data_IF_560852023448
#
_entry.id   IF_560852023448
#
_cell.length_a   1.000
_cell.length_b   1.000
_cell.length_c   1.000
_cell.angle_alpha   90.00
_cell.angle_beta   90.00
_cell.angle_gamma   90.00
#
_symmetry.space_group_name_H-M   'P 1'
#
loop_
_entity.id
_entity.type
_entity.pdbx_description
1 polymer ?
#
# COMPACT_ATOMS: atom_id res chain seq x y z
N UNK A 1 -6.95 -21.75 -6.33
CA UNK A 1 -6.69 -20.47 -5.77
C UNK A 1 -5.79 -20.35 -4.74
N UNK A 2 -5.27 -19.30 -4.54
CA UNK A 2 -4.37 -18.55 -3.65
C UNK A 2 -4.80 -17.88 -3.15
N UNK A 3 -4.50 -17.18 -1.57
CA UNK A 3 -4.88 -16.03 -0.41
C UNK A 3 -3.69 -15.20 -0.30
N UNK A 4 -2.76 -15.54 -0.72
CA UNK A 4 -1.37 -15.16 -0.44
C UNK A 4 -1.72 -13.34 -0.76
N UNK A 5 -0.83 -12.56 0.22
CA UNK A 5 -0.35 -11.09 -0.62
C UNK A 5 1.10 -11.07 -0.68
N UNK A 6 1.97 -11.64 -0.69
CA UNK A 6 3.24 -11.76 -0.73
C UNK A 6 3.90 -13.20 -1.56
N UNK A 7 3.25 -13.93 -1.68
CA UNK A 7 3.96 -14.97 -2.62
C UNK A 7 3.63 -14.96 -4.01
N UNK A 8 4.20 -15.12 -4.88
CA UNK A 8 4.28 -15.22 -6.40
C UNK A 8 3.24 -16.06 -7.13
N UNK A 9 2.17 -15.68 -7.71
CA UNK A 9 1.21 -16.45 -8.22
C UNK A 9 1.90 -17.70 -9.51
N UNK A 10 2.58 -16.96 -10.07
CA UNK A 10 3.46 -17.22 -11.26
C UNK A 10 4.32 -18.67 -10.33
N UNK A 11 5.30 -18.88 -9.78
CA UNK A 11 6.02 -19.54 -8.53
C UNK A 11 5.49 -20.37 -8.08
N UNK A 12 3.93 -19.91 -7.41
CA UNK A 12 3.25 -21.25 -7.00
C UNK A 12 2.30 -21.98 -8.15
N UNK A 13 2.25 -21.67 -9.37
CA UNK A 13 1.80 -22.48 -10.13
C UNK A 13 2.81 -23.58 -10.73
N UNK A 14 4.26 -23.17 -10.38
CA UNK A 14 4.78 -24.20 -11.27
C UNK A 14 5.00 -25.79 -10.18
N UNK A 15 4.39 -25.60 -8.94
CA UNK A 15 4.24 -26.90 -7.97
C UNK A 15 3.37 -27.65 -8.49
N UNK A 16 2.32 -27.30 -9.68
CA UNK A 16 1.09 -27.93 -9.83
C UNK A 16 1.37 -28.86 -11.54
N UNK A 17 0.39 -29.46 -12.00
CA UNK A 17 0.76 -30.70 -13.56
C UNK A 17 -0.34 -29.11 -13.96
N UNK A 18 -1.29 -28.09 -13.95
CA UNK A 18 -2.43 -27.50 -14.28
C UNK A 18 -2.10 -26.26 -14.02
N UNK A 19 -0.80 -25.49 -14.17
CA UNK A 19 -0.57 -24.46 -13.59
C UNK A 19 -1.13 -23.16 -14.29
N UNK A 20 -2.52 -23.43 -15.26
CA UNK A 20 -3.31 -22.48 -16.19
C UNK A 20 -4.57 -22.51 -15.22
N UNK A 21 -4.91 -23.34 -14.56
CA UNK A 21 -5.97 -23.45 -13.21
C UNK A 21 -5.37 -22.78 -12.03
N UNK A 22 -4.14 -22.52 -11.51
CA UNK A 22 -4.02 -21.79 -11.02
C UNK A 22 -4.21 -20.17 -10.68
N UNK A 23 -4.76 -19.64 -9.92
CA UNK A 23 -5.14 -17.96 -9.53
C UNK A 23 -4.89 -17.73 -8.60
N UNK A 24 -4.39 -16.37 -8.07
CA UNK A 24 -4.51 -15.86 -7.09
C UNK A 24 -5.98 -14.97 -6.69
N UNK A 25 -6.71 -15.31 -5.33
CA UNK A 25 -7.82 -14.64 -5.18
C UNK A 25 -7.69 -13.85 -3.58
N UNK A 26 -6.56 -12.64 -3.58
CA UNK A 26 -6.53 -12.01 -2.15
C UNK A 26 -7.58 -10.89 -1.33
N UNK A 27 -7.91 -11.99 -0.41
CA UNK A 27 -9.09 -10.77 -0.11
C UNK A 27 -8.34 -9.97 1.38
N UNK A 28 -9.08 -9.20 1.65
CA UNK A 28 -8.39 -8.16 2.76
C UNK A 28 -9.49 -8.51 4.04
N UNK A 29 -8.62 -8.31 5.21
CA UNK A 29 -8.81 -8.58 6.42
C UNK A 29 -9.61 -7.48 7.27
N UNK A 30 -10.93 -7.87 7.95
CA UNK A 30 -12.13 -8.92 7.89
C UNK A 30 -12.41 -8.79 6.42
N UNK A 31 -12.23 -10.46 6.01
CA UNK A 31 -13.35 -10.64 4.99
C UNK A 31 -14.68 -10.63 4.74
N UNK A 32 -15.49 -10.51 5.87
CA UNK A 32 -16.55 -10.16 6.20
C UNK A 32 -17.47 -8.99 5.60
N UNK A 33 -16.69 -8.37 6.19
CA UNK A 33 -16.60 -6.59 6.05
C UNK A 33 -15.66 -6.38 4.63
N UNK A 34 -14.95 -6.86 4.63
CA UNK A 34 -13.71 -5.96 2.95
C UNK A 34 -14.56 -6.37 1.71
N UNK A 35 -14.73 -5.26 1.03
CA UNK A 35 -15.52 -5.84 0.19
C UNK A 35 -14.90 -5.79 -1.21
N UNK A 36 -13.15 -5.57 -0.74
CA UNK A 36 -12.22 -5.80 -2.47
C UNK A 36 -11.41 -7.49 -2.16
N UNK A 37 -11.45 -7.93 -3.37
CA UNK A 37 -10.79 -9.07 -3.69
C UNK A 37 -9.67 -8.50 -5.40
N UNK A 38 -8.69 -9.14 -5.09
CA UNK A 38 -7.52 -8.87 -5.78
C UNK A 38 -7.65 -9.89 -6.63
N UNK A 39 -7.77 -9.97 -7.65
CA UNK A 39 -7.50 -11.41 -9.14
C UNK A 39 -6.81 -11.09 -9.57
N UNK A 40 -6.01 -12.30 -9.15
CA UNK A 40 -4.40 -12.07 -9.73
C UNK A 40 -4.00 -13.33 -11.10
N UNK A 41 -3.85 -12.51 -11.79
CA UNK A 41 -3.11 -13.46 -13.00
C UNK A 41 -1.61 -13.62 -12.78
N UNK A 42 -1.32 -15.11 -12.99
CA UNK A 42 0.29 -15.91 -13.05
C UNK A 42 0.48 -15.86 -14.57
N UNK A 43 1.49 -16.12 -14.85
CA UNK A 43 2.00 -15.94 -16.21
C UNK A 43 1.65 -17.29 -17.00
N UNK A 44 0.93 -18.37 -16.21
CA UNK A 44 0.62 -19.40 -16.50
C UNK A 44 -1.03 -19.22 -16.75
N UNK A 45 -1.45 -18.64 -16.06
CA UNK A 45 -3.08 -18.67 -15.69
C UNK A 45 -3.64 -18.58 -17.21
N UNK A 46 -4.74 -19.08 -17.15
CA UNK A 46 -5.66 -19.05 -18.36
C UNK A 46 -6.77 -17.66 -18.40
N UNK A 47 -7.03 -17.08 -19.44
CA UNK A 47 -8.15 -16.12 -19.33
C UNK A 47 -9.32 -16.23 -18.60
N UNK A 48 -10.09 -18.00 -18.86
CA UNK A 48 -10.78 -18.56 -18.48
C UNK A 48 -11.04 -18.18 -17.44
N UNK A 49 -9.69 -19.16 -16.57
CA UNK A 49 -9.29 -19.17 -15.16
C UNK A 49 -9.77 -17.82 -14.44
N UNK A 50 -9.37 -16.78 -15.09
CA UNK A 50 -9.53 -14.99 -14.76
C UNK A 50 -10.56 -14.84 -14.87
N UNK A 51 -11.51 -14.87 -15.58
CA UNK A 51 -12.74 -14.54 -15.87
C UNK A 51 -13.92 -15.52 -14.52
N UNK A 52 -13.41 -17.00 -15.10
CA UNK A 52 -14.60 -17.61 -13.82
C UNK A 52 -14.19 -17.19 -12.18
N UNK A 53 -12.93 -16.98 -12.48
CA UNK A 53 -12.59 -16.39 -10.79
C UNK A 53 -12.71 -14.85 -10.46
N UNK A 54 -12.97 -14.27 -11.26
CA UNK A 54 -13.74 -12.91 -11.21
C UNK A 54 -15.25 -12.99 -11.26
N UNK A 55 -15.62 -13.73 -12.08
CA UNK A 55 -17.10 -14.10 -11.60
C UNK A 55 -17.66 -14.41 -10.60
N UNK A 56 -16.84 -15.48 -10.19
CA UNK A 56 -17.06 -15.89 -8.84
C UNK A 56 -17.16 -14.76 -7.86
N UNK A 57 -15.94 -13.71 -7.40
CA UNK A 57 -15.84 -12.82 -6.69
C UNK A 57 -17.50 -12.13 -6.78
N UNK A 58 -17.92 -11.71 -7.94
CA UNK A 58 -19.11 -10.89 -7.89
C UNK A 58 -20.40 -11.54 -7.21
N UNK A 59 -20.33 -12.84 -7.68
CA UNK A 59 -21.51 -14.01 -7.20
C UNK A 59 -21.59 -13.93 -5.63
N UNK A 60 -20.64 -13.77 -5.21
CA UNK A 60 -20.31 -13.56 -3.58
C UNK A 60 -20.45 -12.57 -3.16
N UNK A 61 -20.77 -11.18 -3.59
CA UNK A 61 -21.25 -10.18 -3.43
C UNK A 61 -19.78 -9.15 -3.08
N UNK A 62 -18.99 -9.65 -3.56
CA UNK A 62 -17.21 -9.43 -3.62
C UNK A 62 -17.50 -7.84 -4.55
N UNK A 63 -16.06 -7.15 -4.41
CA UNK A 63 -15.61 -6.18 -5.60
C UNK A 63 -14.37 -6.42 -6.12
N UNK A 64 -14.51 -7.32 -7.17
CA UNK A 64 -13.42 -7.80 -8.27
C UNK A 64 -12.75 -6.61 -8.58
N UNK A 65 -11.16 -6.93 -8.42
CA UNK A 65 -10.25 -6.29 -9.37
C UNK A 65 -9.24 -6.60 -10.26
N UNK A 66 -9.04 -6.38 -11.17
CA UNK A 66 -7.78 -7.64 -11.93
C UNK A 66 -6.29 -7.20 -12.13
N UNK A 67 -5.98 -7.85 -11.82
CA UNK A 67 -4.37 -7.82 -11.43
C UNK A 67 -3.86 -8.85 -12.85
N UNK A 68 -3.74 -8.31 -13.92
CA UNK A 68 -3.09 -8.43 -15.03
C UNK A 68 -1.50 -9.15 -14.80
N UNK A 69 -0.70 -8.92 -14.20
CA UNK A 69 0.45 -9.24 -13.99
C UNK A 69 0.85 -9.45 -12.74
N UNK A 70 1.40 -10.91 -12.00
CA UNK A 70 1.76 -10.96 -10.79
C UNK A 70 3.19 -10.09 -10.63
N UNK A 71 2.59 -9.34 -9.64
CA UNK A 71 3.76 -8.78 -9.55
C UNK A 71 3.64 -8.42 -7.28
N UNK A 72 5.46 -8.51 -6.94
CA UNK A 72 5.37 -8.05 -5.50
C UNK A 72 4.19 -7.22 -4.79
N UNK A 73 3.51 -7.93 -4.22
CA UNK A 73 2.36 -6.85 -3.54
C UNK A 73 1.06 -6.29 -4.46
N UNK A 74 1.07 -6.87 -5.37
CA UNK A 74 -0.40 -6.51 -5.92
C UNK A 74 -0.07 -5.18 -6.59
N UNK A 75 -1.80 -4.81 -6.19
CA UNK A 75 -2.27 -3.29 -6.05
C UNK A 75 -1.69 -2.61 -4.42
N UNK A 76 -2.83 -3.06 -3.72
CA UNK A 76 -2.96 -2.27 -2.59
C UNK A 76 -1.92 -1.95 -1.99
N UNK A 77 -1.40 -3.27 -1.59
CA UNK A 77 -0.08 -3.25 -1.05
C UNK A 77 1.04 -2.92 -1.30
N UNK A 78 1.28 -3.15 -2.81
CA UNK A 78 2.53 -2.53 -3.65
C UNK A 78 1.98 -0.56 -3.69
N UNK A 79 1.18 -0.57 -3.59
CA UNK A 79 0.92 1.06 -3.97
C UNK A 79 1.20 1.88 -1.96
N UNK A 80 1.02 1.32 -0.90
CA UNK A 80 0.96 1.39 0.10
C UNK A 80 2.65 1.45 0.65
N UNK A 81 3.05 0.51 0.29
CA UNK A 81 4.49 0.24 0.77
C UNK A 81 4.89 1.80 0.48
N UNK A 82 5.54 2.42 -0.34
CA UNK A 82 6.27 3.82 -0.36
C UNK A 82 5.31 4.81 0.49
N UNK A 83 4.39 4.71 0.59
CA UNK A 83 3.76 5.66 2.09
C UNK A 83 4.40 4.98 3.40
N UNK A 84 4.52 3.59 3.81
CA UNK A 84 4.96 3.40 4.32
C UNK A 84 6.62 3.22 5.09
N UNK A 85 7.40 3.48 3.70
CA UNK A 85 8.32 3.62 3.96
C UNK A 85 8.57 5.62 4.18
N UNK A 86 7.67 6.68 3.31
CA UNK A 86 8.00 7.88 3.96
C UNK A 86 7.97 7.95 5.39
N UNK A 87 6.63 7.37 5.92
CA UNK A 87 6.30 7.58 7.23
C UNK A 87 7.36 7.19 7.93
N UNK A 88 8.27 5.62 7.67
CA UNK A 88 9.43 5.64 8.06
C UNK A 88 10.62 6.43 8.00
N UNK A 89 10.79 7.06 6.83
CA UNK A 89 11.87 7.75 7.20
C UNK A 89 11.87 9.28 8.01
N UNK A 90 10.64 9.85 7.23
CA UNK A 90 10.12 10.69 8.17
C UNK A 90 10.40 10.78 10.02
N UNK A 91 10.23 9.75 10.93
CA UNK A 91 10.33 9.34 11.77
C UNK A 91 12.04 8.96 12.01
N UNK A 92 12.14 8.56 11.51
CA UNK A 92 14.26 7.85 11.71
C UNK A 92 15.08 9.59 11.29
N UNK A 93 14.69 10.84 10.41
CA UNK A 93 15.19 11.64 10.69
C UNK A 93 14.56 12.56 11.79
N UNK A 94 13.65 12.45 12.51
CA UNK A 94 13.46 12.72 13.87
C UNK A 94 12.34 14.22 13.16
N UNK A 95 12.00 14.15 11.86
CA UNK A 95 10.74 15.48 11.55
C UNK A 95 9.79 15.31 12.66
N UNK A 96 9.28 13.94 12.93
CA UNK A 96 8.08 13.75 13.42
C UNK A 96 7.81 12.98 14.41
N UNK A 97 7.74 12.96 15.16
CA UNK A 97 7.02 11.81 15.80
C UNK A 97 5.59 10.51 15.28
N UNK A 98 5.60 9.76 15.91
CA UNK A 98 4.53 8.61 15.28
C UNK A 98 3.28 9.74 15.79
N UNK A 99 3.46 9.66 17.16
CA UNK A 99 1.68 9.99 17.37
C UNK A 99 1.37 11.72 16.95
N UNK A 100 2.52 12.51 17.01
CA UNK A 100 2.40 13.85 15.60
C UNK A 100 1.75 13.51 14.60
N UNK A 101 2.02 12.15 13.37
CA UNK A 101 2.01 12.05 12.48
C UNK A 101 0.00 11.09 12.69
N UNK A 102 -0.14 10.39 13.65
CA UNK A 102 -1.19 9.96 13.70
C UNK A 102 -2.25 11.18 14.05
N UNK A 103 -1.77 12.18 15.07
CA UNK A 103 -2.67 13.05 15.30
C UNK A 103 -3.12 13.70 14.23
N UNK A 104 -2.46 14.06 12.88
CA UNK A 104 -2.57 14.38 12.16
C UNK A 104 -3.41 14.09 11.03
N UNK A 105 -2.93 12.48 11.03
CA UNK A 105 -3.86 11.64 10.25
C UNK A 105 -5.56 11.41 10.49
N UNK A 106 -5.41 11.40 12.08
CA UNK A 106 -6.82 11.38 12.63
C UNK A 106 -7.38 12.63 12.21
N UNK A 107 -6.92 13.85 12.82
CA UNK A 107 -7.79 15.47 12.17
C UNK A 107 -7.91 15.45 10.90
N UNK A 108 -7.37 14.25 9.54
CA UNK A 108 -8.27 14.52 8.13
C UNK A 108 -9.40 13.66 8.43
N UNK A 109 -9.49 13.04 9.63
CA UNK A 109 -10.51 11.95 9.29
C UNK A 109 -10.36 10.66 9.12
N UNK A 110 -9.65 10.54 9.12
CA UNK A 110 -8.92 8.70 9.80
C UNK A 110 -9.43 8.19 10.80
N UNK A 111 -10.02 7.05 10.67
CA UNK A 111 -9.95 6.19 11.76
C UNK A 111 -9.08 5.90 12.72
N UNK A 112 -8.12 5.45 12.25
CA UNK A 112 -6.73 5.35 12.96
C UNK A 112 -5.33 6.06 12.10
N UNK A 113 -4.74 6.82 12.88
CA UNK A 113 -3.32 6.99 12.23
C UNK A 113 -2.55 5.85 11.93
N UNK A 114 -1.58 5.89 10.68
CA UNK A 114 -0.34 5.30 10.53
C UNK A 114 0.07 4.25 11.36
N UNK A 115 0.59 4.81 12.36
CA UNK A 115 1.54 4.43 13.26
C UNK A 115 0.30 3.26 14.41
N UNK A 116 -0.78 3.73 14.52
CA UNK A 116 -2.00 3.25 15.23
C UNK A 116 -2.43 2.37 14.59
N UNK A 117 -2.35 2.22 13.38
CA UNK A 117 -2.88 0.68 12.22
C UNK A 117 -1.82 0.14 12.58
N UNK A 118 -0.40 0.26 12.36
CA UNK A 118 0.76 -0.78 12.24
C UNK A 118 1.29 -1.84 13.67
N UNK A 119 0.38 -1.05 14.71
CA UNK A 119 0.50 -1.73 15.86
C UNK A 119 -1.06 -2.24 16.55
N UNK A 120 -2.21 -1.85 16.03
CA UNK A 120 -3.49 -2.45 15.62
C UNK A 120 -3.21 -4.03 14.80
N UNK A 121 -2.62 -3.87 13.52
CA UNK A 121 -2.51 -4.72 12.98
C UNK A 121 -1.16 -6.07 13.18
N UNK A 122 -0.46 -5.53 13.53
CA UNK A 122 0.97 -6.28 13.91
C UNK A 122 1.96 -5.63 13.49
N UNK A 123 3.43 -5.10 14.13
CA UNK A 123 4.07 -4.90 13.83
C UNK A 123 5.61 -5.97 13.27
N UNK A 124 5.67 -6.98 13.67
CA UNK A 124 6.16 -7.88 13.57
C UNK A 124 5.76 -8.40 11.77
N UNK A 125 4.40 -8.70 11.67
CA UNK A 125 3.83 -8.97 10.42
C UNK A 125 4.43 -7.73 9.23
N UNK A 126 3.86 -6.35 9.83
CA UNK A 126 4.25 -5.17 8.88
C UNK A 126 5.70 -5.51 8.76
N UNK A 127 6.87 -5.75 9.66
CA UNK A 127 8.82 -5.94 9.60
C UNK A 127 8.51 -6.98 8.45
N UNK A 128 8.09 -8.55 8.60
CA UNK A 128 8.18 -9.30 7.36
C UNK A 128 7.73 -8.82 6.42
N UNK A 129 6.88 -8.38 5.99
CA UNK A 129 6.14 -7.76 4.49
C UNK A 129 7.15 -6.84 4.35
N UNK A 130 7.59 -5.81 5.13
CA UNK A 130 8.87 -4.81 4.18
C UNK A 130 10.30 -5.73 3.96
N UNK A 131 10.41 -6.51 4.79
CA UNK A 131 11.78 -6.92 4.05
C UNK A 131 11.54 -8.32 3.22
N UNK A 132 10.64 -8.29 2.43
CA UNK A 132 10.05 -9.32 1.59
C UNK A 132 10.12 -8.40 0.33
N UNK A 133 9.54 -6.96 0.47
CA UNK A 133 9.62 -5.52 -0.69
C UNK A 133 10.54 -5.39 -0.89
N UNK A 134 11.40 -5.57 0.59
CA UNK A 134 12.94 -4.72 0.24
C UNK A 134 14.17 -5.58 -0.48
N UNK A 135 14.16 -7.19 -0.76
CA UNK A 135 14.24 -7.78 -1.29
C UNK A 135 13.68 -8.05 -2.39
N UNK A 136 12.60 -8.07 -2.94
CA UNK A 136 11.88 -8.54 -4.25
C UNK A 136 11.51 -6.63 -5.15
N UNK A 137 11.55 -6.10 -4.35
CA UNK A 137 11.25 -4.64 -5.33
C UNK A 137 12.28 -3.65 -4.97
N UNK A 138 12.55 -3.42 -3.79
CA UNK A 138 13.85 -1.84 -3.65
C UNK A 138 14.16 -1.89 -2.30
N UNK A 139 16.00 -1.87 -2.25
CA UNK A 139 16.67 -2.05 -0.66
C UNK A 139 15.37 -0.66 0.51
N UNK A 140 14.89 0.40 -0.44
CA UNK A 140 14.43 1.41 0.53
C UNK A 140 12.88 1.13 0.53
N UNK A 141 12.78 -0.20 0.56
CA UNK A 141 10.93 -0.29 1.14
C UNK A 141 11.59 -1.28 2.80
N UNK A 142 12.81 -1.34 3.30
CA UNK A 142 13.41 -2.07 4.38
C UNK A 142 12.76 -1.57 5.62
N UNK A 143 12.18 -2.32 6.57
CA UNK A 143 11.85 -1.61 8.01
C UNK A 143 12.75 -0.47 8.15
N UNK A 144 12.24 0.23 9.01
CA UNK A 144 12.69 1.39 9.27
C UNK A 144 13.52 1.19 10.96
N UNK A 145 14.54 2.58 11.23
CA UNK A 145 15.02 1.68 12.77
C UNK A 145 14.20 1.74 13.94
N UNK A 146 13.01 2.92 14.12
CA UNK A 146 12.50 2.64 14.99
C UNK A 146 11.69 1.15 15.22
N UNK A 147 10.40 0.77 13.77
CA UNK A 147 9.95 -0.37 13.96
C UNK A 147 10.78 -1.83 13.88
N UNK A 148 12.11 -1.50 13.67
CA UNK A 148 13.06 -2.88 13.98
C UNK A 148 13.37 -3.00 15.40
N UNK A 149 13.74 -2.05 16.08
CA UNK A 149 13.74 -1.95 17.52
C UNK A 149 12.61 -2.26 18.14
N UNK A 150 11.86 -1.65 17.87
CA UNK A 150 10.11 -2.64 18.94
C UNK A 150 9.98 -4.03 18.51
N UNK A 151 10.17 -4.21 17.30
CA UNK A 151 10.06 -5.89 16.78
C UNK A 151 10.77 -6.73 17.99
N UNK A 152 12.22 -6.17 17.60
CA UNK A 152 13.44 -7.12 18.34
C UNK A 152 13.30 -7.06 20.25
N UNK A 153 12.61 -6.18 21.10
CA UNK A 153 12.03 -6.02 21.70
C UNK A 153 11.18 -6.65 21.98
N UNK A 154 10.12 -7.52 21.03
CA UNK A 154 8.87 -8.02 21.22
C UNK A 154 7.94 -7.08 21.78
N UNK A 155 7.98 -6.14 21.20
CA UNK A 155 6.67 -5.14 21.04
C UNK A 155 5.79 -4.82 19.86
N UNK A 156 5.15 -6.35 19.42
CA UNK A 156 4.39 -6.06 18.41
C UNK A 156 2.96 -5.56 18.21
N UNK A 157 2.66 -4.50 19.16
CA UNK A 157 1.37 -3.57 19.23
C UNK A 157 0.61 -4.40 19.72
N UNK A 158 -1.02 -3.78 19.69
CA UNK A 158 -1.95 -4.87 20.49
C UNK A 158 -1.91 -5.73 20.80
N UNK A 159 -1.51 -6.92 19.78
CA UNK A 159 -1.27 -8.14 20.39
C UNK A 159 -0.13 -8.89 21.60
N UNK A 160 0.38 -8.00 22.11
CA UNK A 160 1.75 -8.04 23.09
C UNK A 160 0.93 -6.63 24.26
N UNK A 161 0.16 -6.10 24.04
CA UNK A 161 -0.13 -4.91 24.67
C UNK A 161 0.75 -3.89 24.53
N UNK A 162 2.12 -3.76 23.80
CA UNK A 162 2.81 -2.58 23.33
C UNK A 162 3.41 -2.50 22.05
N UNK A 163 3.59 -1.63 21.26
CA UNK A 163 3.92 -1.37 20.39
C UNK A 163 5.03 0.17 19.88
N UNK A 164 4.23 0.82 18.90
CA UNK A 164 4.35 2.55 19.27
C UNK A 164 3.97 3.00 20.51
N UNK A 165 2.41 2.54 21.02
CA UNK A 165 1.67 2.63 21.96
C UNK A 165 1.58 1.56 22.91
N UNK A 166 1.20 1.90 23.97
CA UNK A 166 0.74 1.32 24.78
C UNK A 166 -0.68 0.57 24.97
N UNK A 167 -1.02 -0.69 24.90
CA UNK A 167 -2.15 -1.18 24.37
C UNK A 167 -3.07 -2.17 25.95
N UNK A 168 -2.15 -2.23 26.68
CA UNK A 168 -2.48 -2.92 27.89
C UNK A 168 -3.81 -2.12 28.63
N UNK A 169 -4.25 -1.17 28.73
CA UNK A 169 -5.57 -0.69 28.67
C UNK A 169 -6.61 -0.78 27.42
N UNK A 170 -6.33 -1.35 26.28
CA UNK A 170 -7.12 -1.25 25.52
C UNK A 170 -6.54 -0.43 24.07
N UNK A 171 -7.54 0.02 23.34
CA UNK A 171 -6.81 1.20 22.32
C UNK A 171 -6.66 2.07 22.48
N UNK A 172 -5.40 3.13 22.21
CA UNK A 172 -4.58 4.44 22.40
C UNK A 172 -5.20 5.44 22.14
N UNK A 173 -5.20 6.28 23.14
CA UNK A 173 -6.21 7.97 22.94
C UNK A 173 -5.67 8.67 22.16
N UNK A 174 -5.16 8.89 20.94
CA UNK A 174 -4.42 9.76 20.49
C UNK A 174 -4.46 11.40 20.63
N UNK A 175 -3.78 12.21 21.30
CA UNK A 175 -3.73 13.70 21.15
C UNK A 175 -3.91 14.53 19.65
N UNK A 176 -5.07 14.74 19.67
CA UNK A 176 -5.23 15.34 18.36
C UNK A 176 -4.74 16.75 18.82
N UNK A 177 -4.16 17.54 19.41
CA UNK A 177 -3.73 17.98 19.65
C UNK A 177 -1.73 18.62 19.13
N UNK A 178 -1.17 17.57 18.99
CA UNK A 178 0.38 16.98 18.78
C UNK A 178 -0.08 16.68 17.22
N UNK A 179 -0.99 17.19 16.27
CA UNK A 179 -0.96 17.06 14.98
C UNK A 179 0.28 18.16 14.67
N UNK A 180 1.44 17.28 13.92
CA UNK A 180 2.40 18.31 13.22
C UNK A 180 1.92 18.43 11.80
N UNK A 181 2.65 19.94 11.52
CA UNK A 181 2.53 20.60 10.49
C UNK A 181 4.18 20.34 9.47
N UNK A 182 4.57 19.97 9.98
CA UNK A 182 5.78 19.56 9.14
C UNK A 182 5.54 18.33 8.34
N UNK A 183 4.85 17.55 8.23
CA UNK A 183 4.43 16.68 7.46
C UNK A 183 3.45 17.10 6.29
N UNK A 184 3.59 17.11 5.06
CA UNK A 184 2.61 17.74 4.14
C UNK A 184 1.58 15.98 3.76
N UNK A 185 0.57 16.05 4.13
CA UNK A 185 -0.14 14.65 3.39
C UNK A 185 -0.23 14.24 2.16
N UNK A 186 -0.18 15.63 1.39
CA UNK A 186 -0.05 15.43 -0.35
C UNK A 186 1.33 14.75 -0.72
N UNK A 187 2.43 14.78 0.44
CA UNK A 187 3.43 14.27 -0.14
C UNK A 187 3.56 12.44 0.34
N UNK A 188 2.46 12.11 0.95
CA UNK A 188 2.20 10.55 0.95
C UNK A 188 1.67 10.54 -0.14
N UNK A 189 0.70 10.84 -0.64
CA UNK A 189 -0.27 11.06 -1.81
C UNK A 189 0.47 10.72 -2.87
N UNK A 190 1.34 12.02 -3.11
CA UNK A 190 2.38 11.78 -4.47
C UNK A 190 3.39 10.44 -4.36
N UNK A 191 3.35 9.57 -3.07
CA UNK A 191 4.32 8.71 -3.51
C UNK A 191 3.03 7.53 -4.12
N UNK A 192 2.16 7.14 -3.59
CA UNK A 192 1.19 6.42 -3.73
C UNK A 192 0.95 6.78 -5.35
N UNK A 193 0.50 7.84 -5.61
CA UNK A 193 0.51 8.06 -7.35
C UNK A 193 1.96 7.69 -8.20
N UNK A 194 2.72 7.91 -7.47
CA UNK A 194 3.95 7.61 -8.32
C UNK A 194 4.26 5.80 -8.56
N UNK A 195 4.07 5.59 -7.74
CA UNK A 195 3.56 3.88 -7.11
C UNK A 195 2.53 3.25 -8.32
N UNK A 196 1.45 3.67 -8.19
CA UNK A 196 0.12 3.92 -9.15
C UNK A 196 0.64 3.71 -10.70
N UNK A 197 1.42 4.70 -10.93
CA UNK A 197 1.54 4.89 -12.63
C UNK A 197 2.86 3.79 -13.32
N UNK A 198 3.70 3.53 -11.72
CA UNK A 198 4.51 2.50 -12.59
C UNK A 198 3.47 0.82 -12.65
N UNK A 199 2.37 0.58 -11.88
CA UNK A 199 1.74 -0.26 -12.17
C UNK A 199 0.42 -0.48 -13.48
N UNK A 200 0.62 0.84 -13.89
CA UNK A 200 0.05 0.71 -15.19
C UNK A 200 0.98 1.39 -16.71
N UNK A 201 2.46 1.89 -16.09
CA UNK A 201 3.46 1.33 -17.54
C UNK A 201 3.36 -0.01 -17.67
N UNK A 202 3.77 -0.21 -16.46
CA UNK A 202 3.67 -2.38 -16.49
C UNK A 202 2.30 -3.00 -16.72
N UNK A 203 1.63 -2.38 -16.76
CA UNK A 203 0.07 -3.12 -17.56
C UNK A 203 -0.23 -4.01 -16.60
N UNK A 204 0.23 -3.78 -15.33
CA UNK A 204 -0.63 -4.39 -14.20
C UNK A 204 -1.89 -4.31 -13.88
N UNK A 205 -2.37 -2.98 -13.92
CA UNK A 205 -3.27 -2.73 -13.34
C UNK A 205 -4.51 -1.74 -14.78
N UNK A 206 -5.39 -1.37 -14.46
CA UNK A 206 -5.84 0.19 -15.26
C UNK A 206 -5.85 1.30 -14.03
N UNK A 207 -6.00 2.19 -14.31
CA UNK A 207 -6.45 2.95 -13.75
C UNK A 207 -7.61 3.14 -12.78
N UNK A 208 -8.87 2.64 -13.34
CA UNK A 208 -9.64 2.40 -12.59
C UNK A 208 -10.09 1.70 -12.00
N UNK A 209 -9.47 0.49 -11.93
CA UNK A 209 -9.03 -1.14 -11.37
C UNK A 209 -8.08 -0.33 -9.98
N UNK A 210 -7.19 0.67 -10.36
CA UNK A 210 -6.09 0.88 -8.98
C UNK A 210 -7.09 2.01 -8.36
N UNK A 211 -7.86 2.10 -8.77
CA UNK A 211 -8.76 3.68 -7.77
C UNK A 211 -9.63 2.78 -7.01
N UNK A 212 -10.57 1.70 -7.27
CA UNK A 212 -11.26 0.79 -7.08
C UNK A 212 -10.81 -0.14 -6.20
N UNK A 213 -9.71 -1.00 -6.82
CA UNK A 213 -8.61 -1.35 -5.64
C UNK A 213 -8.44 -0.48 -3.90
N UNK A 214 -8.19 0.75 -4.14
CA UNK A 214 -7.97 1.52 -3.15
C UNK A 214 -8.93 2.00 -2.61
N UNK A 215 -10.21 2.67 -2.91
CA UNK A 215 -11.07 2.51 -2.01
C UNK A 215 -11.84 1.91 -1.06
N UNK A 216 -12.08 0.39 -2.08
CA UNK A 216 -12.46 -1.07 -0.99
C UNK A 216 -11.68 -1.28 -0.51
N UNK A 217 -10.18 -1.47 -0.65
CA UNK A 217 -9.25 -2.17 0.06
C UNK A 217 -8.58 -1.63 1.38
N UNK A 218 -8.67 0.35 1.61
CA UNK A 218 -8.20 0.70 2.68
C UNK A 218 -9.39 1.69 3.40
N UNK A 219 -10.76 1.74 2.50
CA UNK A 219 -11.95 3.07 2.78
C UNK A 219 -10.74 4.11 3.04
N UNK A 220 -10.59 4.42 1.73
CA UNK A 220 -10.40 6.15 1.36
C UNK A 220 -11.63 6.20 0.64
N UNK A 221 -11.92 7.85 0.81
CA UNK A 221 -12.73 7.99 -0.12
C UNK A 221 -12.70 8.13 -1.93
N UNK A 222 -11.30 8.34 -2.36
CA UNK A 222 -11.21 8.47 -3.51
C UNK A 222 -10.09 7.87 -3.90
N UNK A 223 -9.32 7.35 -4.82
CA UNK A 223 -8.22 6.20 -5.85
C UNK A 223 -7.10 7.48 -5.70
N UNK A 224 -6.03 7.22 -6.11
CA UNK A 224 -4.77 7.90 -5.77
C UNK A 224 -4.63 8.62 -7.57
N UNK A 225 -5.39 8.03 -8.45
CA UNK A 225 -5.56 7.97 -10.04
C UNK A 225 -6.58 9.23 -10.35
N UNK A 226 -7.63 9.15 -8.90
CA UNK A 226 -9.08 10.47 -9.43
C UNK A 226 -8.05 11.55 -8.66
N UNK A 227 -7.23 11.33 -7.30
CA UNK A 227 -6.75 12.27 -6.77
C UNK A 227 -6.02 12.70 -7.51
N UNK A 228 -4.78 12.18 -8.16
CA UNK A 228 -3.63 12.67 -9.08
C UNK A 228 -4.04 13.67 -10.00
N UNK A 229 -6.03 14.16 -10.37
CA UNK A 229 -6.09 14.68 -11.29
C UNK A 229 -6.39 16.82 -10.29
N UNK A 230 -5.89 16.41 -9.55
CA UNK A 230 -5.52 18.30 -8.64
C UNK A 230 -4.27 18.45 -8.72
N UNK A 231 -3.16 16.96 -9.18
CA UNK A 231 -1.54 18.15 -9.12
C UNK A 231 -1.42 18.50 -10.75
N UNK A 232 -1.17 19.79 -10.35
CA UNK A 232 -0.41 20.38 -11.82
C UNK A 232 0.95 19.21 -12.24
N UNK A 233 1.26 19.01 -13.32
CA UNK A 233 2.58 17.43 -13.15
C UNK A 233 4.05 18.16 -12.89
N UNK A 234 4.05 19.35 -12.81
CA UNK A 234 5.46 20.16 -12.54
C UNK A 234 5.22 20.06 -11.24
N UNK A 235 4.17 20.36 -10.52
CA UNK A 235 4.13 20.16 -8.43
C UNK A 235 4.43 19.25 -8.20
N UNK A 236 3.57 17.45 -9.12
CA UNK A 236 4.22 16.23 -8.20
C UNK A 236 5.49 15.85 -8.75
N UNK A 237 5.93 16.43 -9.79
CA UNK A 237 7.41 16.27 -10.21
C UNK A 237 8.25 16.82 -8.78
N UNK A 238 8.03 18.23 -8.64
CA UNK A 238 9.26 18.64 -7.87
C UNK A 238 9.00 17.99 -6.29
N UNK A 239 8.18 17.70 -5.81
CA UNK A 239 7.20 17.31 -5.01
C UNK A 239 8.28 15.66 -4.41
N UNK A 240 7.87 14.78 -5.63
CA UNK A 240 8.49 13.51 -5.63
C UNK A 240 10.09 13.54 -5.19
N UNK A 241 10.72 14.59 -6.20
CA UNK A 241 12.14 14.70 -6.68
C UNK A 241 12.88 15.74 -5.07
N UNK A 242 11.85 16.45 -4.39
CA UNK A 242 12.49 16.60 -3.86
C UNK A 242 12.28 15.58 -1.96
N UNK A 243 11.22 14.56 -2.35
CA UNK A 243 11.54 13.92 -1.66
C UNK A 243 12.70 12.22 -1.68
N UNK A 244 12.78 12.10 -3.00
CA UNK A 244 13.64 11.45 -3.40
C UNK A 244 15.39 12.21 -2.60
N UNK A 245 15.63 13.58 -3.12
CA UNK A 245 16.56 13.77 -2.48
C UNK A 245 17.06 13.89 -1.16
N UNK A 246 16.01 14.55 -0.26
CA UNK A 246 15.82 14.43 1.31
C UNK A 246 15.91 13.29 1.68
N UNK A 247 15.24 12.47 1.51
CA UNK A 247 15.24 10.87 2.09
C UNK A 247 16.44 10.12 1.45
N UNK A 248 17.22 10.23 0.62
CA UNK A 248 18.08 9.73 -0.88
C UNK A 248 17.29 8.40 -1.23
N UNK A 249 16.19 8.11 -1.47
CA UNK A 249 15.21 7.34 -1.92
C UNK A 249 14.94 7.30 -2.79
N UNK A 250 15.44 6.26 -4.05
CA UNK A 250 14.84 6.32 -5.27
C UNK A 250 13.62 5.59 -5.80
N UNK A 251 12.95 4.93 -4.85
CA UNK A 251 11.92 5.04 -4.74
C UNK A 251 10.81 5.83 -5.01
N UNK A 252 11.21 7.09 -4.90
CA UNK A 252 10.17 8.26 -5.23
C UNK A 252 10.81 9.33 -6.02
N UNK A 253 11.77 8.77 -6.81
CA UNK A 253 11.93 9.08 -8.24
C UNK A 253 10.76 9.36 -9.16
N UNK A 254 10.45 10.51 -9.97
CA UNK A 254 9.26 10.78 -10.51
C UNK A 254 9.01 9.67 -11.54
N UNK A 255 7.91 8.62 -11.99
CA UNK A 255 8.25 7.82 -13.13
C UNK A 255 7.82 9.20 -14.45
N UNK A 256 8.28 8.37 -15.53
CA UNK A 256 7.60 8.52 -16.59
C UNK A 256 6.67 9.69 -17.21
N UNK A 257 5.72 8.54 -17.07
CA UNK A 257 4.17 8.85 -16.89
C UNK A 257 3.79 10.23 -16.48
N UNK A 258 4.76 10.27 -14.78
CA UNK A 258 4.12 12.07 -14.77
C UNK A 258 4.93 12.93 -14.74
N UNK A 259 6.35 12.38 -15.55
CA UNK A 259 7.26 13.82 -15.63
C UNK A 259 6.66 14.31 -17.42
N UNK A 260 6.12 13.00 -18.13
CA UNK A 260 4.95 13.73 -19.26
C UNK A 260 4.07 14.15 -19.23
N UNK A 261 3.01 14.01 -17.69
CA UNK A 261 1.60 14.63 -17.42
C UNK A 261 0.64 13.62 -18.17
N UNK A 262 0.92 12.28 -18.28
CA UNK A 262 0.21 11.53 -18.58
C UNK A 262 -1.15 10.82 -18.32
N UNK A 263 -0.83 10.75 -16.97
CA UNK A 263 -1.73 10.44 -15.73
C UNK A 263 -2.57 10.98 -15.99
N UNK A 264 -2.89 12.51 -16.41
CA UNK A 264 -3.93 13.30 -16.38
C UNK A 264 -4.60 12.81 -17.30
N UNK A 265 -6.85 12.65 -17.36
CA UNK A 265 -7.34 12.31 -17.89
C UNK A 265 -7.59 13.63 -18.96
N UNK A 266 -7.48 13.36 -20.65
CA UNK A 266 -7.91 14.30 -21.27
C UNK A 266 -9.32 14.69 -21.17
N UNK A 267 -9.03 16.57 -21.17
CA UNK A 267 -10.51 16.51 -20.62
C UNK A 267 -11.52 16.91 -22.25
N UNK A 268 -11.96 15.83 -22.97
CA UNK A 268 -12.47 16.12 -23.70
C UNK A 268 -13.75 16.81 -24.25
#
# INVERSE_FOLDING_TARGET
ATNTSTMSITEISTATKRPEKVIGLHFFNPVVLMKLVEVIKGDHTSQETMDLAYQFCLRIGKVPVRVEKDVPGFIVNRIQAPSGALFGAIVDHGIAEPEEIDALFRKLGKPMGPFELLDFTGLDVSYNARNYFAQAISPDLAPFALMKAKVEAGEYGKKTGKGFYDWSKGRPQIDLSRATNKVDPKDILAVQINEATKLIEWGVATAEDIDKAIVNGTGNDKGPMEEAQQFEPADLVARLERLSRVFKKKIFEPTRMIREGRYLRKHG
#
